data_IF_765423737486
#
_entry.id   IF_765423737486
#
_cell.length_a   1.000
_cell.length_b   1.000
_cell.length_c   1.000
_cell.angle_alpha   90.00
_cell.angle_beta   90.00
_cell.angle_gamma   90.00
#
_symmetry.space_group_name_H-M   'P 1'
#
loop_
_entity.id
_entity.type
_entity.pdbx_description
1 polymer ?
#
# COMPACT_ATOMS: atom_id res chain seq x y z
N UNK A 1 34.57 41.93 56.72
CA UNK A 1 35.75 41.15 56.06
C UNK A 1 34.94 39.70 56.24
N UNK A 2 34.85 39.21 54.88
CA UNK A 2 34.65 37.86 54.59
C UNK A 2 33.37 36.92 55.42
N UNK A 3 32.76 36.76 53.94
CA UNK A 3 31.27 35.67 54.14
C UNK A 3 32.33 34.07 53.55
N UNK A 4 31.68 33.38 53.51
CA UNK A 4 30.07 32.56 54.54
C UNK A 4 30.56 30.95 54.80
N UNK A 5 29.62 30.60 55.35
CA UNK A 5 29.00 28.68 55.44
C UNK A 5 27.60 28.61 56.17
N UNK A 6 26.57 27.74 55.96
CA UNK A 6 26.06 26.81 54.76
C UNK A 6 24.89 26.83 55.52
N UNK A 7 23.26 27.26 55.11
CA UNK A 7 21.99 27.17 55.04
C UNK A 7 22.12 25.11 54.92
N UNK A 8 21.04 24.78 55.97
CA UNK A 8 20.34 23.45 55.55
C UNK A 8 18.86 23.54 56.31
N UNK A 9 17.95 24.07 55.28
CA UNK A 9 16.43 23.72 55.67
C UNK A 9 16.05 23.06 54.81
N UNK A 10 15.18 21.63 55.50
CA UNK A 10 14.40 20.48 54.78
C UNK A 10 12.94 21.44 54.20
N UNK A 11 12.68 21.94 52.84
CA UNK A 11 11.66 22.64 52.77
C UNK A 11 11.08 21.18 52.11
N UNK A 12 9.96 20.48 52.29
CA UNK A 12 8.89 19.61 51.56
C UNK A 12 8.12 20.54 50.34
N UNK A 13 8.47 20.37 49.37
CA UNK A 13 7.65 20.87 48.48
C UNK A 13 6.31 20.10 47.69
N UNK A 14 5.32 19.88 48.23
CA UNK A 14 4.34 19.66 47.67
C UNK A 14 4.43 19.93 46.09
N UNK A 15 5.05 19.00 45.80
CA UNK A 15 4.03 18.97 43.67
C UNK A 15 2.59 19.24 43.38
N UNK A 16 2.11 20.42 44.00
CA UNK A 16 0.80 20.05 42.76
C UNK A 16 1.30 20.33 41.75
N UNK A 17 1.04 19.49 41.02
CA UNK A 17 1.58 18.78 39.63
C UNK A 17 -0.40 19.70 39.14
N UNK A 18 0.12 21.10 39.17
CA UNK A 18 -0.85 21.78 38.56
C UNK A 18 -0.64 21.60 36.78
N UNK A 19 -1.71 20.32 36.51
CA UNK A 19 -2.01 19.75 35.16
C UNK A 19 -2.70 21.61 34.58
N UNK A 20 -2.12 22.49 33.85
CA UNK A 20 -2.37 23.19 32.94
C UNK A 20 -2.94 22.54 32.33
N UNK A 21 -4.45 22.33 32.56
CA UNK A 21 -5.66 22.67 31.95
C UNK A 21 -5.42 23.32 30.99
N UNK A 22 -4.54 23.14 29.68
CA UNK A 22 -5.43 23.64 28.41
C UNK A 22 -6.60 23.51 28.25
N UNK A 23 -7.69 24.43 28.67
CA UNK A 23 -8.98 24.46 27.91
C UNK A 23 -8.58 24.44 26.60
N UNK A 24 -8.84 23.42 25.75
CA UNK A 24 -8.66 23.45 24.62
C UNK A 24 -10.44 23.59 24.25
N UNK A 25 -11.13 24.60 24.33
CA UNK A 25 -11.92 24.49 23.21
C UNK A 25 -11.17 24.82 21.70
N UNK A 26 -10.61 23.66 21.25
CA UNK A 26 -10.27 23.80 20.12
C UNK A 26 -11.29 23.87 19.19
N UNK A 27 -11.27 24.53 18.05
CA UNK A 27 -12.42 25.12 17.03
C UNK A 27 -12.58 23.09 16.48
N UNK A 28 -13.91 22.74 16.50
CA UNK A 28 -14.28 21.49 15.91
C UNK A 28 -14.59 21.75 14.31
N UNK A 29 -13.93 20.80 13.57
CA UNK A 29 -13.92 20.82 12.60
C UNK A 29 -14.50 20.09 11.58
N UNK A 30 -14.88 20.92 10.30
CA UNK A 30 -15.83 20.57 9.51
C UNK A 30 -15.48 19.35 8.33
N UNK A 31 -15.85 18.31 8.35
CA UNK A 31 -15.30 17.25 7.33
C UNK A 31 -16.70 17.59 6.41
N UNK A 32 -16.39 17.42 4.86
CA UNK A 32 -17.08 17.25 3.84
C UNK A 32 -17.16 15.62 3.89
N UNK A 33 -18.76 15.05 3.36
CA UNK A 33 -18.66 13.33 3.09
C UNK A 33 -18.86 13.73 1.48
N UNK A 34 -18.00 12.38 0.83
CA UNK A 34 -18.38 12.58 -0.53
C UNK A 34 -18.64 10.53 -0.77
N UNK A 35 -19.89 10.71 -1.83
CA UNK A 35 -20.27 9.32 -1.97
C UNK A 35 -20.13 8.93 -3.27
N UNK A 36 -19.34 7.70 -3.23
CA UNK A 36 -19.38 6.70 -4.98
C UNK A 36 -19.59 5.98 -4.76
N UNK A 37 -20.34 5.22 -5.62
CA UNK A 37 -21.02 3.81 -5.71
C UNK A 37 -21.36 2.98 -3.86
N UNK A 38 -22.15 3.77 -3.03
CA UNK A 38 -22.67 3.69 -1.70
C UNK A 38 -21.04 3.28 -0.43
N UNK A 39 -19.98 4.21 -1.40
CA UNK A 39 -19.20 4.37 -0.26
C UNK A 39 -18.84 5.59 0.07
N UNK A 40 -19.03 6.43 1.21
CA UNK A 40 -18.81 7.06 1.80
C UNK A 40 -17.25 7.40 2.30
N UNK A 41 -16.56 8.91 1.78
CA UNK A 41 -15.19 9.13 2.55
C UNK A 41 -15.42 10.37 3.19
N UNK A 42 -14.73 10.61 3.42
CA UNK A 42 -14.53 12.03 4.37
C UNK A 42 -13.27 12.73 4.04
N UNK A 43 -13.43 14.61 3.50
CA UNK A 43 -12.89 15.43 3.18
C UNK A 43 -12.12 16.41 3.98
N UNK A 44 -10.82 16.80 4.86
CA UNK A 44 -10.97 18.32 5.38
C UNK A 44 -9.52 18.44 4.63
N UNK A 45 -9.53 19.48 3.93
CA UNK A 45 -8.35 20.20 3.71
C UNK A 45 -7.53 19.66 2.45
N UNK A 46 -6.65 19.04 2.38
CA UNK A 46 -6.22 18.35 1.40
C UNK A 46 -6.10 17.02 2.10
N UNK A 47 -6.48 16.38 2.89
CA UNK A 47 -6.45 15.05 3.28
C UNK A 47 -7.60 13.96 3.00
N UNK A 48 -7.90 13.14 2.68
CA UNK A 48 -8.77 12.28 1.80
C UNK A 48 -8.93 10.74 3.37
N UNK A 49 -10.18 10.63 3.73
CA UNK A 49 -10.54 9.85 5.21
C UNK A 49 -11.34 8.58 3.78
N UNK A 50 -10.59 7.49 4.62
CA UNK A 50 -11.45 6.29 3.50
C UNK A 50 -11.82 5.04 4.59
N UNK A 51 -12.78 4.23 4.56
CA UNK A 51 -13.77 3.92 5.32
C UNK A 51 -13.15 2.26 5.83
N UNK A 52 -12.78 2.25 7.35
CA UNK A 52 -11.97 0.75 7.30
C UNK A 52 -12.61 -0.09 7.72
N UNK A 53 -12.73 -0.28 8.84
CA UNK A 53 -14.03 -1.15 10.04
C UNK A 53 -15.00 -0.79 10.95
N UNK A 54 -16.09 -1.40 11.15
CA UNK A 54 -16.77 -1.16 12.22
C UNK A 54 -16.01 -1.19 13.69
N UNK A 55 -16.54 -0.07 14.61
CA UNK A 55 -16.08 -0.11 15.77
C UNK A 55 -16.58 0.03 16.70
N UNK A 56 -16.64 0.13 18.15
CA UNK A 56 -17.39 0.22 18.82
C UNK A 56 -17.79 1.71 19.84
N UNK A 57 -18.94 2.35 20.37
CA UNK A 57 -18.33 3.39 20.79
C UNK A 57 -17.85 3.82 22.21
N UNK A 58 -17.08 2.80 22.80
CA UNK A 58 -15.91 2.59 23.69
C UNK A 58 -14.68 2.68 22.92
N UNK A 59 -14.41 3.05 21.74
CA UNK A 59 -12.99 3.47 21.27
C UNK A 59 -12.50 4.58 20.57
N UNK A 60 -14.00 5.43 20.47
CA UNK A 60 -14.43 7.25 20.57
C UNK A 60 -13.49 7.79 21.40
N UNK A 61 -12.59 8.81 21.29
CA UNK A 61 -11.62 9.65 22.13
C UNK A 61 -12.60 10.62 22.06
N UNK A 62 -11.88 12.04 22.36
CA UNK A 62 -11.92 13.45 22.02
C UNK A 62 -12.83 13.43 20.77
N UNK A 63 -14.25 14.69 20.58
CA UNK A 63 -14.54 14.69 19.53
C UNK A 63 -13.77 15.99 18.90
N UNK A 64 -13.25 16.03 17.69
CA UNK A 64 -12.54 16.56 16.65
C UNK A 64 -13.67 17.58 15.86
N UNK A 65 -14.46 16.88 15.67
CA UNK A 65 -15.56 17.88 14.30
C UNK A 65 -16.86 17.66 14.26
N UNK A 66 -17.47 17.52 13.26
CA UNK A 66 -19.07 17.32 12.17
C UNK A 66 -18.40 17.04 10.87
N UNK A 67 -19.33 15.99 10.74
CA UNK A 67 -19.78 15.52 9.08
C UNK A 67 -20.91 16.52 8.39
N UNK A 68 -20.34 17.46 7.40
CA UNK A 68 -21.62 18.37 7.06
C UNK A 68 -21.81 19.30 8.01
N UNK A 69 -23.16 20.11 7.48
CA UNK A 69 -23.95 20.76 8.50
C UNK A 69 -24.78 20.91 9.30
N UNK A 70 -25.70 19.27 9.41
CA UNK A 70 -26.04 19.01 10.50
C UNK A 70 -26.53 18.27 11.79
N UNK A 71 -25.02 18.45 12.23
CA UNK A 71 -24.33 18.09 13.39
C UNK A 71 -24.32 16.64 13.86
N UNK A 72 -24.86 15.70 12.95
CA UNK A 72 -25.31 14.01 13.36
C UNK A 72 -24.33 13.26 13.23
N UNK A 73 -23.20 13.54 12.16
CA UNK A 73 -22.32 13.02 11.82
C UNK A 73 -21.05 13.53 13.06
N UNK A 74 -20.72 13.00 13.93
CA UNK A 74 -19.54 13.79 14.60
C UNK A 74 -18.19 12.97 14.21
N UNK A 75 -17.10 13.67 14.44
CA UNK A 75 -15.83 13.14 14.30
C UNK A 75 -15.22 13.12 15.45
N UNK A 76 -14.95 11.69 16.00
CA UNK A 76 -13.94 11.56 16.63
C UNK A 76 -12.36 11.01 16.79
N UNK A 77 -11.70 11.09 17.80
CA UNK A 77 -10.60 10.68 17.24
C UNK A 77 -10.94 9.12 17.95
N UNK A 78 -9.64 8.19 17.09
CA UNK A 78 -9.38 6.62 17.73
C UNK A 78 -8.57 6.83 18.62
N UNK A 79 -9.14 6.46 19.75
CA UNK A 79 -7.88 6.50 21.10
C UNK A 79 -6.83 5.80 20.83
N UNK A 80 -5.34 6.71 21.43
CA UNK A 80 -4.30 6.51 21.32
C UNK A 80 -3.78 6.65 19.65
N UNK A 81 -4.30 6.63 18.74
CA UNK A 81 -4.01 6.86 17.28
C UNK A 81 -4.15 8.68 17.22
N UNK A 82 -3.12 8.90 16.31
CA UNK A 82 -3.23 10.55 15.70
C UNK A 82 -4.40 10.67 14.81
N UNK A 83 -5.16 11.53 15.37
CA UNK A 83 -6.71 12.29 14.25
C UNK A 83 -5.82 12.38 12.71
N UNK A 84 -4.71 12.82 12.70
CA UNK A 84 -4.27 12.70 11.06
C UNK A 84 -4.16 11.86 10.53
N UNK A 85 -4.69 10.84 10.89
CA UNK A 85 -4.31 9.30 10.54
C UNK A 85 -5.35 8.29 10.31
N UNK A 86 -6.41 8.53 12.05
CA UNK A 86 -7.54 7.73 12.02
C UNK A 86 -8.02 8.54 12.59
N UNK A 87 -9.61 8.59 12.24
CA UNK A 87 -10.37 9.12 12.68
C UNK A 87 -11.94 8.07 13.25
N UNK A 88 -12.72 8.36 13.84
CA UNK A 88 -14.22 7.80 13.90
C UNK A 88 -15.15 8.62 13.28
N UNK A 89 -16.17 8.10 12.60
CA UNK A 89 -17.52 8.79 12.35
C UNK A 89 -18.19 7.94 13.42
N UNK A 90 -18.95 8.74 14.19
CA UNK A 90 -20.15 8.22 14.83
C UNK A 90 -21.32 8.86 14.26
N UNK A 91 -22.62 8.67 13.64
CA UNK A 91 -23.94 9.32 13.08
C UNK A 91 -24.66 8.64 14.43
N UNK A 92 -24.97 10.30 15.52
CA UNK A 92 -26.06 9.80 15.95
C UNK A 92 -27.70 9.83 15.76
N UNK A 93 -28.02 8.64 15.01
CA UNK A 93 -29.20 8.35 14.56
C UNK A 93 -30.22 8.81 15.59
N UNK A 94 -30.20 7.61 17.19
CA UNK A 94 -30.73 7.41 17.71
C UNK A 94 -31.27 6.26 17.51
N UNK A 95 -30.75 5.64 16.72
CA UNK A 95 -30.85 3.84 16.64
C UNK A 95 -29.42 2.81 17.21
N UNK A 96 -29.85 1.55 16.41
CA UNK A 96 -28.36 0.96 16.73
C UNK A 96 -27.10 1.75 16.08
N UNK A 97 -26.81 2.56 16.53
CA UNK A 97 -25.61 3.48 15.61
C UNK A 97 -24.24 2.55 15.73
N UNK A 98 -23.75 2.19 14.73
CA UNK A 98 -22.51 1.64 14.77
C UNK A 98 -21.16 2.81 14.33
N UNK A 99 -20.10 3.09 14.94
CA UNK A 99 -19.07 4.09 14.48
C UNK A 99 -18.41 3.35 13.13
N UNK A 100 -17.88 3.79 12.32
CA UNK A 100 -16.92 3.78 11.46
C UNK A 100 -15.80 4.19 11.28
N UNK A 101 -14.45 3.12 11.82
CA UNK A 101 -13.92 3.84 11.83
C UNK A 101 -12.98 4.35 10.48
N UNK A 102 -12.16 5.20 10.04
CA UNK A 102 -11.57 5.99 9.17
C UNK A 102 -10.09 6.04 8.86
N UNK A 103 -8.94 5.61 7.93
CA UNK A 103 -7.74 5.53 7.33
C UNK A 103 -7.75 6.92 6.89
N UNK A 104 -6.66 7.92 6.89
CA UNK A 104 -6.12 8.39 5.97
C UNK A 104 -5.73 8.05 5.17
N UNK A 105 -5.90 8.01 3.37
CA UNK A 105 -5.74 7.24 2.64
C UNK A 105 -4.00 7.10 2.42
N UNK A 106 -3.09 7.74 2.55
CA UNK A 106 -1.85 7.98 2.16
C UNK A 106 -1.02 7.12 3.65
N UNK A 107 -1.83 6.37 4.67
CA UNK A 107 -1.29 6.02 6.11
C UNK A 107 -1.29 4.57 5.63
N UNK A 108 0.07 4.20 5.97
CA UNK A 108 0.46 2.75 5.47
C UNK A 108 0.46 2.01 6.77
N UNK A 109 0.62 2.37 7.85
CA UNK A 109 0.50 1.49 8.77
C UNK A 109 -0.97 1.80 9.84
N UNK A 110 -0.82 0.06 9.93
CA UNK A 110 -2.36 -0.51 10.19
C UNK A 110 -1.86 -1.24 11.59
N UNK A 111 -2.78 -0.32 12.44
CA UNK A 111 -2.39 -1.14 13.96
C UNK A 111 -2.60 -2.50 14.34
N UNK A 112 -1.96 -2.91 15.12
CA UNK A 112 -2.16 -4.02 15.29
C UNK A 112 -3.60 -4.83 16.03
N UNK A 113 -4.04 -5.82 16.13
CA UNK A 113 -5.35 -6.03 16.66
C UNK A 113 -6.99 -5.34 15.57
N UNK A 114 -6.73 -4.98 14.84
CA UNK A 114 -7.56 -4.40 14.03
C UNK A 114 -7.43 -4.83 12.01
N UNK A 115 -8.38 -5.13 11.42
CA UNK A 115 -8.21 -5.31 9.85
C UNK A 115 -9.35 -4.90 9.29
N UNK A 116 -9.36 -4.73 7.81
CA UNK A 116 -10.08 -3.77 7.40
C UNK A 116 -11.50 -4.86 6.82
N UNK A 117 -12.57 -4.41 6.95
CA UNK A 117 -13.74 -5.01 6.18
C UNK A 117 -13.62 -4.65 4.59
N UNK A 118 -12.84 -3.76 3.98
CA UNK A 118 -12.48 -2.87 2.53
C UNK A 118 -10.95 -3.55 2.01
N UNK A 119 -11.74 -3.89 0.93
CA UNK A 119 -10.23 -5.23 0.18
C UNK A 119 -9.09 -3.65 -0.39
N UNK A 120 -9.55 -2.28 -0.42
CA UNK A 120 -8.80 -1.32 -0.59
C UNK A 120 -7.51 -0.94 0.07
N UNK A 121 -8.46 -1.22 1.72
CA UNK A 121 -7.17 -0.92 2.46
C UNK A 121 -6.39 -1.71 2.72
N UNK A 122 -6.24 -3.63 2.15
CA UNK A 122 -5.43 -4.46 2.32
C UNK A 122 -5.11 -4.18 1.02
N UNK A 123 -4.22 -3.60 0.89
CA UNK A 123 -3.54 -3.24 -0.41
C UNK A 123 -1.88 -3.37 -0.32
N UNK A 124 -1.72 -4.44 0.13
CA UNK A 124 -0.42 -4.71 -1.79
C UNK A 124 -0.96 -4.56 -2.94
N UNK A 125 -1.87 -3.22 -3.05
CA UNK A 125 -1.78 -2.65 -4.03
C UNK A 125 -0.64 -2.63 -5.22
N UNK A 126 -0.04 -2.86 -6.37
CA UNK A 126 0.45 -2.60 -7.17
C UNK A 126 0.48 -1.82 -7.56
N UNK A 127 0.74 -0.14 -6.71
CA UNK A 127 1.48 1.08 -7.20
C UNK A 127 2.17 0.58 -7.32
N UNK A 128 2.60 1.22 -8.98
CA UNK A 128 3.96 1.14 -9.45
C UNK A 128 4.58 1.95 -8.16
N UNK A 129 6.28 0.95 -7.88
CA UNK A 129 6.75 1.68 -7.23
C UNK A 129 7.41 3.45 -7.61
N UNK A 130 6.79 4.45 -7.48
CA UNK A 130 6.69 5.71 -7.68
C UNK A 130 6.83 6.51 -5.92
N UNK A 131 6.86 5.77 -4.40
CA UNK A 131 7.86 6.06 -3.72
C UNK A 131 8.96 7.12 -3.87
N UNK A 132 8.58 8.14 -3.02
CA UNK A 132 9.89 8.97 -2.88
C UNK A 132 10.93 8.56 -2.81
N UNK A 133 11.09 7.04 -2.19
CA UNK A 133 11.96 6.46 -1.62
C UNK A 133 11.42 4.78 -2.19
N UNK A 134 12.55 4.37 -3.18
CA UNK A 134 12.24 3.02 -3.46
C UNK A 134 13.19 2.20 -2.55
N UNK A 135 12.44 1.10 -3.08
CA UNK A 135 12.94 -0.28 -1.79
C UNK A 135 14.26 -0.67 -2.76
N UNK A 136 14.94 -0.32 -1.62
CA UNK A 136 16.64 -0.68 -1.78
C UNK A 136 17.27 -2.06 -1.07
N UNK A 137 18.12 -2.54 -1.62
CA UNK A 137 19.05 -3.59 -0.58
C UNK A 137 20.48 -3.48 -1.52
N UNK A 138 21.30 -3.30 -0.51
CA UNK A 138 22.90 -4.07 -0.85
C UNK A 138 23.29 -5.67 -0.66
N UNK A 139 23.62 -5.67 -1.79
CA UNK A 139 24.25 -7.27 -1.33
C UNK A 139 25.10 -7.13 -2.78
N UNK A 140 26.36 -8.10 -1.87
CA UNK A 140 27.69 -8.13 -2.56
C UNK A 140 28.22 -6.88 -3.35
N UNK A 141 28.48 -5.45 -2.47
CA UNK A 141 28.48 -4.32 -2.47
C UNK A 141 27.55 -3.82 -4.00
N UNK A 142 26.70 -3.94 -4.22
CA UNK A 142 26.11 -4.09 -5.39
C UNK A 142 24.15 -3.22 -5.12
N UNK A 143 23.91 -2.35 -4.54
CA UNK A 143 22.64 -1.24 -4.44
C UNK A 143 21.90 -2.27 -5.26
N UNK A 144 20.89 -2.75 -5.39
CA UNK A 144 19.57 -3.40 -6.50
C UNK A 144 17.64 -2.33 -5.64
N UNK A 145 17.65 -2.18 -7.05
CA UNK A 145 16.37 -1.17 -6.43
C UNK A 145 15.00 -2.08 -7.04
N UNK A 146 14.05 -1.81 -6.32
CA UNK A 146 12.70 -2.80 -6.56
C UNK A 146 12.27 -2.50 -7.94
N UNK A 147 12.11 -3.01 -8.50
CA UNK A 147 11.64 -2.73 -10.47
C UNK A 147 10.09 -2.68 -10.58
N UNK A 148 9.23 -2.58 -9.49
CA UNK A 148 7.67 -3.12 -9.27
C UNK A 148 7.46 -4.36 -10.19
N UNK A 149 7.85 -5.09 -10.29
CA UNK A 149 7.64 -6.37 -11.31
C UNK A 149 7.47 -7.73 -10.04
N UNK A 150 7.22 -8.34 -10.62
CA UNK A 150 6.30 -10.10 -9.68
C UNK A 150 7.37 -10.43 -10.74
N UNK A 151 8.07 -11.76 -10.05
CA UNK A 151 8.90 -12.65 -10.61
C UNK A 151 7.97 -13.81 -10.87
N UNK A 152 7.42 -14.15 -11.78
CA UNK A 152 6.54 -14.93 -12.24
C UNK A 152 6.95 -16.49 -12.33
N UNK A 153 8.50 -16.20 -12.93
CA UNK A 153 9.33 -17.49 -13.87
C UNK A 153 8.92 -18.78 -12.54
N UNK A 154 8.83 -19.77 -13.42
CA UNK A 154 8.97 -21.00 -12.62
C UNK A 154 10.49 -21.18 -11.77
N UNK A 155 10.41 -20.81 -10.36
CA UNK A 155 11.82 -20.52 -9.66
C UNK A 155 11.96 -22.00 -8.93
N UNK A 156 12.61 -23.36 -9.08
CA UNK A 156 13.26 -24.34 -8.24
C UNK A 156 14.77 -23.96 -7.91
N UNK A 157 15.11 -23.14 -6.75
CA UNK A 157 16.25 -22.98 -6.48
C UNK A 157 15.88 -22.79 -4.58
N UNK A 158 17.44 -23.12 -4.11
CA UNK A 158 18.03 -22.72 -2.83
C UNK A 158 17.52 -21.15 -3.33
N UNK A 159 18.01 -20.22 -1.90
CA UNK A 159 18.00 -19.08 -1.52
C UNK A 159 19.29 -19.09 -1.72
N UNK A 160 20.21 -17.67 -2.11
CA UNK A 160 21.30 -17.35 -2.02
C UNK A 160 22.06 -16.74 -1.06
N UNK A 161 20.51 -16.10 -0.31
CA UNK A 161 21.08 -14.96 1.02
C UNK A 161 19.87 -14.93 1.46
N UNK A 162 20.00 -13.62 2.83
CA UNK A 162 18.97 -13.23 3.79
C UNK A 162 19.33 -12.07 3.76
N UNK A 163 18.42 -11.29 4.04
CA UNK A 163 18.51 -9.79 4.40
C UNK A 163 18.42 -9.69 5.89
N UNK A 164 19.41 -9.55 6.65
CA UNK A 164 18.89 -9.24 7.84
C UNK A 164 19.32 -7.77 8.84
N UNK A 165 19.66 -7.02 7.90
CA UNK A 165 19.40 -5.42 8.42
C UNK A 165 18.44 -4.42 7.52
N UNK A 166 17.65 -3.52 8.21
CA UNK A 166 17.39 -2.81 8.13
C UNK A 166 17.79 -1.42 8.21
N UNK A 167 17.42 -0.18 7.37
CA UNK A 167 17.71 0.99 7.74
C UNK A 167 15.78 2.01 7.84
N UNK A 168 15.71 2.98 8.26
CA UNK A 168 14.98 3.81 7.61
C UNK A 168 14.45 3.78 6.21
N UNK A 169 13.25 3.63 5.78
CA UNK A 169 13.04 3.71 4.27
C UNK A 169 13.61 4.69 3.46
N UNK A 170 13.85 5.89 4.02
CA UNK A 170 14.57 7.11 3.16
C UNK A 170 15.95 6.86 3.05
N UNK A 171 16.59 5.89 3.85
CA UNK A 171 17.96 5.79 4.04
C UNK A 171 18.44 4.41 2.67
N UNK A 172 19.53 5.34 2.29
CA UNK A 172 20.34 4.35 1.30
C UNK A 172 21.48 3.14 2.08
N UNK A 173 20.97 1.63 1.72
CA UNK A 173 21.82 0.70 2.20
C UNK A 173 23.14 1.44 1.79
N UNK A 174 23.75 0.63 3.26
CA UNK A 174 25.72 0.83 2.62
C UNK A 174 26.64 -0.15 2.81
N UNK A 175 25.77 -1.45 3.69
CA UNK A 175 26.33 -2.32 4.33
C UNK A 175 25.90 -3.42 3.18
N UNK A 176 26.05 -5.09 3.35
CA UNK A 176 25.75 -5.99 2.51
C UNK A 176 24.83 -6.42 3.59
N UNK A 177 23.81 -7.02 2.83
CA UNK A 177 22.28 -7.74 3.37
C UNK A 177 21.75 -6.87 4.22
N UNK A 178 22.19 -5.30 4.12
CA UNK A 178 20.82 -4.51 4.60
C UNK A 178 19.90 -3.97 3.61
N UNK A 179 18.62 -3.58 3.93
CA UNK A 179 17.50 -2.72 3.19
C UNK A 179 17.24 -1.97 3.71
N UNK A 180 16.41 -1.18 3.18
CA UNK A 180 15.38 0.01 4.00
C UNK A 180 13.82 0.02 3.86
N UNK A 181 13.76 -1.50 3.55
CA UNK A 181 12.01 -2.01 3.62
C UNK A 181 11.96 -3.49 4.77
N UNK A 182 12.78 -3.46 5.07
CA UNK A 182 12.81 -4.33 6.64
C UNK A 182 14.15 -5.81 6.42
N UNK A 183 13.42 -6.86 7.05
CA UNK A 183 14.16 -8.07 7.34
C UNK A 183 13.92 -9.21 7.11
N UNK A 184 14.56 -10.23 7.36
CA UNK A 184 13.82 -11.82 7.00
C UNK A 184 13.75 -12.32 5.59
N UNK A 185 14.06 -11.42 4.82
CA UNK A 185 13.36 -11.38 3.39
C UNK A 185 14.85 -12.78 2.60
N UNK A 186 14.64 -13.45 1.79
CA UNK A 186 15.60 -14.24 1.20
C UNK A 186 15.53 -13.93 -0.05
N UNK A 187 16.90 -13.92 -0.67
CA UNK A 187 16.96 -13.49 -2.28
C UNK A 187 17.50 -14.47 -2.98
N UNK A 188 17.54 -14.71 -4.30
CA UNK A 188 17.97 -15.08 -5.41
C UNK A 188 18.79 -14.25 -6.48
N UNK A 189 19.95 -14.80 -6.75
CA UNK A 189 20.20 -14.10 -8.10
C UNK A 189 19.77 -14.69 -9.11
N UNK A 190 19.45 -14.03 -10.08
CA UNK A 190 18.52 -14.17 -11.68
C UNK A 190 19.44 -13.76 -12.78
N UNK A 191 18.81 -13.26 -13.69
CA UNK A 191 19.68 -12.67 -14.81
C UNK A 191 20.23 -11.38 -14.13
N UNK A 192 21.58 -11.43 -15.50
CA UNK A 192 22.76 -10.41 -14.92
C UNK A 192 21.81 -9.16 -14.53
N UNK A 193 22.96 -8.77 -13.36
CA UNK A 193 22.20 -7.28 -12.86
C UNK A 193 20.95 -7.38 -12.22
N UNK A 194 20.21 -8.04 -11.86
CA UNK A 194 18.94 -8.60 -11.18
C UNK A 194 19.01 -9.80 -9.97
N UNK A 195 18.44 -9.59 -9.01
CA UNK A 195 18.51 -10.35 -7.82
C UNK A 195 16.42 -10.34 -7.79
N UNK A 196 15.76 -11.60 -7.01
CA UNK A 196 14.43 -12.03 -6.89
C UNK A 196 14.36 -12.08 -5.33
N UNK A 197 13.95 -11.08 -4.67
CA UNK A 197 13.69 -10.59 -3.02
C UNK A 197 12.19 -11.45 -2.65
N UNK A 198 12.28 -12.39 -1.74
CA UNK A 198 10.74 -13.06 -1.49
C UNK A 198 10.60 -12.21 0.03
N UNK A 199 9.46 -11.36 -0.16
CA UNK A 199 9.15 -10.33 1.00
C UNK A 199 7.76 -10.72 0.74
N UNK A 200 7.85 -11.51 1.68
CA UNK A 200 6.27 -12.11 2.59
C UNK A 200 5.80 -13.16 1.56
N UNK A 201 6.47 -13.46 1.03
CA UNK A 201 5.55 -14.83 -0.18
C UNK A 201 5.63 -14.54 -1.55
N UNK A 202 5.45 -13.50 -1.91
CA UNK A 202 5.64 -12.58 -2.89
C UNK A 202 7.34 -12.56 -3.43
N UNK A 203 7.77 -12.53 -4.74
CA UNK A 203 8.91 -12.97 -5.41
C UNK A 203 8.80 -11.29 -6.17
N UNK A 204 9.38 -10.22 -5.54
CA UNK A 204 9.70 -9.06 -5.94
C UNK A 204 11.21 -8.73 -7.04
N UNK A 205 11.20 -8.62 -8.29
CA UNK A 205 12.47 -8.05 -8.83
C UNK A 205 13.20 -6.92 -8.59
N UNK A 206 14.01 -7.23 -8.15
CA UNK A 206 15.18 -6.18 -7.77
C UNK A 206 16.27 -6.04 -9.10
N UNK A 207 16.74 -4.39 -9.52
CA UNK A 207 18.03 -4.14 -10.55
C UNK A 207 18.99 -3.85 -10.02
N UNK A 208 19.80 -4.00 -10.56
CA UNK A 208 21.33 -2.81 -10.21
C UNK A 208 20.72 -1.72 -10.26
N UNK A 209 20.75 -0.75 -9.41
CA UNK A 209 20.21 0.82 -9.22
C UNK A 209 20.97 1.64 -10.30
N UNK A 210 22.54 1.23 -11.03
CA UNK A 210 23.40 1.62 -11.85
C UNK A 210 22.89 1.21 -13.40
N UNK A 211 22.28 0.46 -13.72
CA UNK A 211 21.81 0.20 -14.51
C UNK A 211 20.37 0.98 -15.03
N UNK A 212 20.62 1.72 -16.64
CA UNK A 212 19.69 2.58 -17.27
C UNK A 212 18.44 1.52 -17.65
N UNK A 213 18.77 0.19 -17.87
CA UNK A 213 17.39 -0.39 -18.25
C UNK A 213 16.55 -0.29 -17.92
N UNK A 214 15.26 -0.27 -18.22
CA UNK A 214 13.70 0.25 -17.65
C UNK A 214 13.17 -1.02 -18.68
N UNK A 215 13.21 -1.95 -19.41
CA UNK A 215 12.95 -2.93 -20.11
C UNK A 215 12.31 -3.74 -18.66
N UNK A 216 10.98 -4.45 -19.04
CA UNK A 216 10.48 -5.35 -18.22
C UNK A 216 11.10 -6.73 -18.18
N UNK A 217 11.38 -6.92 -16.98
CA UNK A 217 12.41 -7.98 -17.01
C UNK A 217 12.12 -9.27 -17.65
N UNK A 218 12.48 -10.20 -18.28
CA UNK A 218 12.16 -11.41 -18.63
C UNK A 218 11.80 -12.52 -17.59
N UNK A 219 11.83 -12.28 -16.30
CA UNK A 219 10.79 -12.84 -15.21
C UNK A 219 9.41 -13.04 -14.85
N UNK A 220 9.12 -11.81 -15.86
CA UNK A 220 8.10 -11.45 -15.68
C UNK A 220 6.54 -12.08 -16.71
N UNK A 221 5.83 -12.90 -16.25
CA UNK A 221 5.03 -13.20 -16.94
C UNK A 221 4.25 -12.39 -18.42
N UNK A 222 4.24 -13.00 -19.17
CA UNK A 222 3.64 -12.74 -20.62
C UNK A 222 3.10 -13.88 -20.86
N UNK A 223 1.91 -13.52 -22.28
CA UNK A 223 1.46 -13.94 -22.85
C UNK A 223 0.94 -13.46 -24.16
N UNK A 224 0.88 -14.12 -25.39
CA UNK A 224 0.18 -13.81 -26.84
C UNK A 224 -0.96 -13.99 -26.84
N UNK A 225 -1.63 -13.37 -26.64
CA UNK A 225 -3.92 -13.37 -27.38
C UNK A 225 -4.07 -12.65 -28.91
N UNK A 226 -5.40 -12.94 -29.16
CA UNK A 226 -6.08 -12.08 -29.67
C UNK A 226 -6.83 -11.61 -28.96
N UNK A 227 -7.45 -10.21 -29.16
CA UNK A 227 -8.10 -9.52 -29.01
C UNK A 227 -9.55 -10.11 -29.70
N UNK A 228 -10.47 -10.26 -28.89
CA UNK A 228 -11.57 -10.85 -29.07
C UNK A 228 -13.07 -9.80 -29.08
N UNK A 229 -13.08 -8.92 -28.21
CA UNK A 229 -13.84 -7.72 -27.94
C UNK A 229 -13.33 -6.75 -27.40
N UNK A 230 -13.45 -5.09 -27.81
CA UNK A 230 -12.91 -4.13 -27.12
C UNK A 230 -13.92 -3.73 -26.63
N UNK A 231 -14.58 -3.79 -24.95
CA UNK A 231 -15.84 -3.13 -24.15
C UNK A 231 -15.81 -1.75 -24.11
N UNK A 232 -16.73 -0.74 -23.71
CA UNK A 232 -16.85 0.32 -23.59
C UNK A 232 -16.45 0.47 -22.53
N UNK A 233 -16.03 0.33 -21.67
CA UNK A 233 -15.01 0.24 -20.45
C UNK A 233 -14.02 0.39 -20.40
N UNK A 234 -13.64 0.32 -21.61
CA UNK A 234 -11.65 0.20 -21.78
C UNK A 234 -10.81 -1.29 -21.56
N UNK A 235 -11.86 -2.06 -21.05
CA UNK A 235 -11.99 -3.90 -20.55
C UNK A 235 -11.74 -4.41 -22.34
N UNK A 236 -10.46 -5.40 -22.73
CA UNK A 236 -10.56 -6.33 -23.87
C UNK A 236 -10.87 -7.69 -22.95
N UNK A 237 -11.81 -8.77 -24.14
CA UNK A 237 -12.01 -9.75 -23.69
C UNK A 237 -10.73 -10.34 -24.64
N UNK A 238 -9.59 -11.33 -24.17
CA UNK A 238 -8.70 -11.73 -25.33
C UNK A 238 -8.95 -13.19 -25.26
N UNK A 239 -8.38 -14.03 -26.10
CA UNK A 239 -8.36 -15.27 -26.17
C UNK A 239 -6.81 -15.74 -26.38
N UNK A 240 -6.38 -16.29 -25.08
CA UNK A 240 -5.15 -16.82 -25.36
C UNK A 240 -4.32 -18.05 -26.37
N UNK A 241 -3.26 -17.24 -26.88
CA UNK A 241 -2.59 -17.83 -28.10
C UNK A 241 -1.58 -18.89 -27.70
N UNK A 242 -0.36 -18.51 -26.26
CA UNK A 242 1.03 -19.55 -26.39
C UNK A 242 1.42 -17.99 -25.07
N UNK A 243 2.24 -18.90 -24.59
CA UNK A 243 3.07 -18.39 -23.46
C UNK A 243 4.40 -19.26 -23.57
N UNK A 244 5.51 -18.53 -23.10
CA UNK A 244 6.76 -18.70 -23.07
C UNK A 244 6.67 -20.08 -21.66
N UNK A 245 8.04 -21.06 -21.63
CA UNK A 245 7.79 -22.53 -20.87
C UNK A 245 8.69 -22.03 -19.39
N UNK A 246 9.40 -20.50 -19.50
CA UNK A 246 9.22 -20.60 -18.12
C UNK A 246 8.49 -19.75 -17.25
N UNK A 247 7.31 -20.23 -17.77
CA UNK A 247 5.73 -19.54 -16.86
C UNK A 247 4.85 -20.46 -16.55
N UNK A 248 4.11 -21.07 -15.45
CA UNK A 248 2.82 -21.64 -15.57
C UNK A 248 2.51 -21.53 -16.41
N UNK A 249 1.92 -22.06 -17.80
CA UNK A 249 1.00 -21.76 -18.82
C UNK A 249 -0.75 -21.59 -18.12
N UNK A 250 -1.04 -20.69 -18.91
CA UNK A 250 -2.71 -20.26 -18.32
C UNK A 250 -3.29 -21.10 -19.03
N UNK A 251 -4.49 -21.87 -19.10
CA UNK A 251 -5.55 -22.64 -19.34
C UNK A 251 -6.20 -22.27 -20.68
N UNK A 252 -6.66 -22.57 -21.43
CA UNK A 252 -7.22 -22.36 -22.85
C UNK A 252 -8.48 -21.42 -23.24
N UNK A 253 -8.47 -20.02 -22.97
CA UNK A 253 -9.90 -19.79 -22.95
C UNK A 253 -9.63 -18.11 -23.27
N UNK A 254 -10.75 -17.47 -22.67
CA UNK A 254 -10.84 -16.44 -23.06
C UNK A 254 -10.87 -15.86 -21.82
N UNK A 255 -9.58 -14.40 -21.31
CA UNK A 255 -9.56 -13.43 -20.04
C UNK A 255 -10.11 -12.19 -20.61
N UNK A 256 -10.45 -11.88 -19.41
CA UNK A 256 -10.82 -10.50 -19.51
C UNK A 256 -9.24 -9.57 -18.58
N UNK A 257 -8.57 -8.75 -19.69
CA UNK A 257 -7.90 -7.46 -19.17
C UNK A 257 -8.23 -6.25 -19.24
N UNK A 258 -7.83 -5.48 -18.11
CA UNK A 258 -8.23 -4.01 -18.12
C UNK A 258 -7.18 -3.03 -18.91
N UNK A 259 -8.02 -3.37 -19.95
CA UNK A 259 -6.93 -2.13 -21.05
C UNK A 259 -7.44 -0.51 -21.04
N UNK A 260 -7.89 0.42 -19.58
CA UNK A 260 -8.78 1.56 -20.07
C UNK A 260 -7.46 2.13 -19.70
N UNK A 261 -6.19 2.15 -18.90
CA UNK A 261 -5.17 2.90 -18.45
C UNK A 261 -3.88 3.21 -19.61
N UNK A 262 -4.28 2.39 -20.97
CA UNK A 262 -3.37 2.48 -22.12
C UNK A 262 -3.56 3.51 -23.11
N UNK A 263 -2.59 4.01 -23.80
CA UNK A 263 -2.27 4.90 -24.48
C UNK A 263 -2.95 4.75 -25.74
N UNK A 264 -3.29 3.38 -26.24
CA UNK A 264 -3.12 2.19 -27.08
C UNK A 264 -4.54 2.16 -27.64
N UNK A 265 -4.88 2.53 -28.99
CA UNK A 265 -6.14 2.18 -29.56
C UNK A 265 -5.85 0.90 -30.17
N UNK A 266 -6.92 -0.10 -29.06
CA UNK A 266 -7.15 -1.33 -29.99
C UNK A 266 -8.54 -1.98 -30.48
N UNK A 267 -7.95 -2.78 -31.91
CA UNK A 267 -9.17 -3.60 -32.14
C UNK A 267 -9.34 -4.84 -32.23
N UNK A 268 -10.72 -5.11 -32.45
CA UNK A 268 -10.87 -6.88 -32.21
C UNK A 268 -10.06 -7.28 -33.66
N UNK A 269 -9.62 -8.41 -33.24
CA UNK A 269 -8.99 -9.32 -34.49
C UNK A 269 -7.12 -8.99 -33.94
N UNK A 270 -6.98 -7.64 -33.62
CA UNK A 270 -5.54 -7.66 -33.24
C UNK A 270 -4.59 -8.61 -32.26
N UNK A 271 -3.41 -9.01 -32.57
CA UNK A 271 -2.44 -9.71 -32.08
C UNK A 271 -1.87 -8.64 -31.08
N UNK A 272 -1.88 -9.63 -29.78
CA UNK A 272 -1.23 -8.63 -28.50
C UNK A 272 -0.03 -8.96 -27.60
N UNK A 273 0.81 -8.55 -27.27
CA UNK A 273 1.54 -9.40 -25.81
C UNK A 273 1.08 -8.73 -24.60
N UNK A 274 1.07 -9.39 -23.52
CA UNK A 274 0.21 -8.94 -22.27
C UNK A 274 0.90 -9.51 -21.34
N UNK A 275 1.79 -8.53 -20.47
CA UNK A 275 2.71 -8.35 -19.61
C UNK A 275 1.89 -8.12 -18.13
N UNK A 276 2.23 -9.62 -17.43
CA UNK A 276 1.25 -9.25 -15.88
C UNK A 276 2.03 -9.95 -14.74
N UNK A 277 1.82 -10.06 -13.76
CA UNK A 277 2.03 -10.56 -12.10
C UNK A 277 2.17 -12.09 -12.33
N UNK A 278 1.36 -12.61 -13.17
CA UNK A 278 1.28 -13.97 -12.84
C UNK A 278 0.05 -14.44 -12.20
N UNK A 279 -0.72 -13.61 -11.64
CA UNK A 279 -1.83 -13.95 -11.00
C UNK A 279 -3.10 -13.97 -12.02
N UNK A 280 -4.22 -14.60 -12.14
CA UNK A 280 -5.61 -14.98 -12.37
C UNK A 280 -6.71 -15.31 -11.22
N UNK A 281 -7.94 -14.72 -11.37
CA UNK A 281 -8.94 -14.89 -10.83
C UNK A 281 -9.77 -15.97 -11.25
N UNK A 282 -10.59 -16.76 -11.12
CA UNK A 282 -10.89 -17.88 -11.43
C UNK A 282 -12.45 -17.72 -11.59
N UNK A 283 -13.04 -16.81 -12.35
CA UNK A 283 -14.19 -16.23 -12.88
C UNK A 283 -14.64 -16.50 -14.14
N UNK A 284 -15.67 -16.79 -14.81
CA UNK A 284 -15.98 -17.12 -16.18
C UNK A 284 -16.30 -15.86 -16.85
N UNK A 285 -15.98 -15.12 -17.69
CA UNK A 285 -14.23 -15.54 -18.16
C UNK A 285 -13.61 -14.95 -17.36
N UNK A 286 -12.32 -15.86 -17.02
CA UNK A 286 -11.08 -15.09 -15.99
C UNK A 286 -10.75 -13.89 -16.60
N UNK A 287 -10.09 -13.40 -15.20
CA UNK A 287 -9.57 -12.05 -15.10
C UNK A 287 -8.17 -11.81 -14.59
N UNK A 288 -7.68 -11.29 -15.56
CA UNK A 288 -6.28 -10.92 -15.09
C UNK A 288 -5.97 -9.49 -14.59
N UNK A 289 -6.00 -9.57 -12.78
CA UNK A 289 -6.37 -7.89 -12.26
C UNK A 289 -5.04 -7.36 -12.27
N UNK A 290 -3.77 -7.52 -12.38
CA UNK A 290 -2.83 -7.04 -12.60
C UNK A 290 -1.88 -7.09 -13.92
N UNK A 291 -2.66 -5.75 -14.67
CA UNK A 291 -1.69 -6.11 -16.08
C UNK A 291 -0.59 -5.35 -15.73
N UNK A 292 0.53 -5.44 -16.51
CA UNK A 292 1.98 -3.81 -16.74
C UNK A 292 1.56 -3.26 -17.73
N UNK A 293 1.23 -3.92 -19.04
CA UNK A 293 1.36 -3.66 -20.45
C UNK A 293 0.33 -4.68 -20.87
N UNK A 294 -0.02 -4.01 -22.29
CA UNK A 294 -0.41 -4.71 -23.38
C UNK A 294 0.36 -4.17 -24.32
N UNK A 295 1.05 -4.59 -25.20
CA UNK A 295 1.59 -4.40 -26.54
C UNK A 295 0.99 -5.01 -27.84
N UNK A 296 1.20 -4.18 -29.22
CA UNK A 296 0.49 -5.07 -30.27
C UNK A 296 1.86 -5.37 -30.79
N UNK A 297 1.60 -6.67 -31.73
CA UNK A 297 1.91 -7.39 -32.34
C UNK A 297 2.37 -7.07 -34.17
#
# INVERSE_FOLDING_TARGET
MKNPKSLFLIAVLFFCLSACGKSATDTLLNYTASENEGIQTLQIDDKVFVPFTSVTPADCGVQIGFVGDDSKGKIYEYKDFSSDEWIIEYYESGEMDVPMLYREQNVDDIPDGISSDYEWNNTTSNDSCNSDYPMLVMVNDVVYKNTGYICSAISCGNMDGTIDKTLDSKDTPTENNQSNFGTGYNYQYSTEGQIVVDIDGEKYIFRDSKLTDSSIPIEVANFTATIKEVRNDGQLLVTFVDMDDMFVSLADGDYIVDGSTLETDFSEGDSVRIWFDGSVEEVLPAILPNVYKIELL
#
